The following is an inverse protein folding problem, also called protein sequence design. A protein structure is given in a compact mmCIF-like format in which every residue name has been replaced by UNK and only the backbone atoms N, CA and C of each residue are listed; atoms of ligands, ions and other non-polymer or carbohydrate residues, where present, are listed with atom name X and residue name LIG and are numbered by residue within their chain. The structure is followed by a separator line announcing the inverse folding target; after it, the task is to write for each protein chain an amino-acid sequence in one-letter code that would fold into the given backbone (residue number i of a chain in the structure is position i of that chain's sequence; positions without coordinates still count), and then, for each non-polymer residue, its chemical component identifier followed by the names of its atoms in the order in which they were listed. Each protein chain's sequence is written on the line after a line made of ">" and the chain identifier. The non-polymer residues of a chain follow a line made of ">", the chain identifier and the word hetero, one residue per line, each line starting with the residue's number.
data_IF_792702461491
#
_entry.id   IF_792702461491
#
_cell.length_a   1.000
_cell.length_b   1.000
_cell.length_c   1.000
_cell.angle_alpha   90.00
_cell.angle_beta   90.00
_cell.angle_gamma   90.00
#
_symmetry.space_group_name_H-M   'P 1'
#
loop_
_entity.id
_entity.type
_entity.pdbx_description
1 polymer ?
#
# COMPACT_ATOMS: atom_id res chain seq x y z
N UNK A 1 -18.33 63.43 -28.35
CA UNK A 1 -19.37 62.17 -28.13
C UNK A 1 -19.02 61.41 -29.64
N UNK A 2 -18.62 59.96 -29.13
CA UNK A 2 -18.52 58.62 -29.74
C UNK A 2 -17.76 57.63 -28.74
N UNK A 3 -18.65 57.32 -27.60
CA UNK A 3 -18.40 55.45 -27.64
C UNK A 3 -17.39 55.05 -26.99
N UNK A 4 -17.45 54.82 -25.67
CA UNK A 4 -16.77 54.04 -24.77
C UNK A 4 -17.21 52.59 -25.68
N UNK A 5 -16.50 51.89 -25.19
CA UNK A 5 -16.74 50.14 -25.97
C UNK A 5 -16.41 49.77 -24.17
N UNK A 6 -18.05 49.15 -23.80
CA UNK A 6 -18.23 48.23 -23.16
C UNK A 6 -17.01 47.40 -23.25
N UNK A 7 -16.82 46.50 -21.55
CA UNK A 7 -16.02 45.25 -21.66
C UNK A 7 -17.05 44.51 -21.54
N UNK A 8 -16.14 43.45 -22.50
CA UNK A 8 -16.61 42.44 -22.82
C UNK A 8 -16.42 41.31 -21.43
N UNK A 9 -17.39 41.66 -20.25
CA UNK A 9 -16.62 40.52 -18.75
C UNK A 9 -16.24 38.90 -19.91
N UNK A 10 -15.08 38.56 -19.65
CA UNK A 10 -15.13 37.31 -19.67
C UNK A 10 -16.25 36.29 -19.07
N UNK A 11 -17.06 35.84 -19.70
CA UNK A 11 -18.11 34.53 -19.34
C UNK A 11 -17.42 34.09 -18.61
N UNK A 12 -17.74 33.73 -17.42
CA UNK A 12 -17.65 32.71 -16.42
C UNK A 12 -17.64 31.14 -16.76
N UNK A 13 -16.19 30.92 -16.66
CA UNK A 13 -15.83 29.61 -16.93
C UNK A 13 -16.22 29.24 -15.81
N UNK A 14 -17.37 28.37 -16.11
CA UNK A 14 -17.61 26.99 -15.22
C UNK A 14 -16.29 26.55 -14.99
N UNK A 15 -15.79 26.36 -13.65
CA UNK A 15 -14.65 25.55 -13.36
C UNK A 15 -15.14 24.33 -13.25
N UNK A 16 -14.61 23.66 -14.81
CA UNK A 16 -14.62 22.30 -15.30
C UNK A 16 -14.29 21.53 -14.44
N UNK A 17 -14.55 20.97 -13.15
CA UNK A 17 -13.81 19.84 -12.71
C UNK A 17 -13.51 18.85 -13.41
N UNK A 18 -12.27 18.64 -13.77
CA UNK A 18 -11.74 17.68 -14.18
C UNK A 18 -11.84 16.34 -14.08
N UNK A 19 -12.16 15.60 -14.75
CA UNK A 19 -11.87 14.00 -14.12
C UNK A 19 -13.14 13.53 -13.29
N UNK A 20 -14.42 13.99 -13.10
CA UNK A 20 -15.27 13.39 -11.70
C UNK A 20 -16.15 12.25 -11.49
N UNK A 21 -15.53 11.22 -12.30
CA UNK A 21 -16.22 9.98 -12.34
C UNK A 21 -14.76 8.69 -11.94
N UNK A 22 -14.14 9.94 -12.92
CA UNK A 22 -12.78 8.84 -12.29
C UNK A 22 -11.76 9.11 -11.24
N UNK A 23 -12.16 10.66 -10.52
CA UNK A 23 -12.62 10.25 -9.20
C UNK A 23 -13.17 9.69 -8.06
N UNK A 24 -14.03 9.89 -8.40
CA UNK A 24 -15.52 8.77 -7.94
C UNK A 24 -14.54 7.13 -7.72
N UNK A 25 -14.34 6.49 -8.94
CA UNK A 25 -13.97 5.38 -9.36
C UNK A 25 -12.52 5.07 -8.39
N UNK A 26 -11.45 6.08 -8.81
CA UNK A 26 -10.57 6.05 -8.16
C UNK A 26 -10.47 5.74 -6.54
N UNK A 27 -11.57 6.69 -6.09
CA UNK A 27 -11.71 6.60 -4.77
C UNK A 27 -12.30 5.30 -3.95
N UNK A 28 -12.98 4.78 -5.23
CA UNK A 28 -13.44 3.21 -4.64
C UNK A 28 -12.93 2.25 -4.85
N UNK A 29 -11.80 2.17 -5.80
CA UNK A 29 -10.83 1.55 -5.75
C UNK A 29 -9.67 1.53 -4.59
N UNK A 30 -9.73 2.96 -3.93
CA UNK A 30 -9.17 3.07 -3.05
C UNK A 30 -9.33 2.05 -1.69
N UNK A 31 -11.10 1.69 -1.89
CA UNK A 31 -11.71 1.46 -0.69
C UNK A 31 -11.95 0.05 -0.81
N UNK A 32 -11.56 -0.50 -2.04
CA UNK A 32 -12.07 -1.63 -2.38
C UNK A 32 -10.09 -2.65 -2.58
N UNK A 33 -9.17 -1.81 -2.08
CA UNK A 33 -7.90 -2.05 -2.33
C UNK A 33 -8.21 -3.45 -1.44
N UNK A 34 -8.56 -3.28 -0.27
CA UNK A 34 -8.34 -4.78 0.92
C UNK A 34 -9.28 -6.15 0.15
N UNK A 35 -9.86 -5.53 -0.57
CA UNK A 35 -10.67 -6.50 -1.92
C UNK A 35 -9.89 -7.51 -2.29
N UNK A 36 -8.82 -7.36 -2.50
CA UNK A 36 -8.03 -7.94 -3.30
C UNK A 36 -8.10 -9.94 -3.35
N UNK A 37 -8.22 -10.12 -2.16
CA UNK A 37 -8.67 -11.37 -1.86
C UNK A 37 -9.85 -12.19 -1.82
N UNK A 38 -10.77 -11.57 -2.39
CA UNK A 38 -12.06 -11.86 -3.21
C UNK A 38 -12.12 -12.01 -4.79
N UNK A 39 -11.81 -13.46 -4.67
CA UNK A 39 -11.31 -13.90 -6.35
C UNK A 39 -12.60 -14.61 -6.54
N UNK A 40 -12.86 -14.94 -8.50
CA UNK A 40 -12.97 -15.64 -9.35
C UNK A 40 -12.55 -16.18 -10.53
N UNK A 41 -13.23 -16.33 -11.48
CA UNK A 41 -12.59 -16.96 -12.97
C UNK A 41 -13.59 -16.26 -13.94
N UNK A 42 -12.67 -15.89 -14.51
CA UNK A 42 -13.52 -15.32 -15.92
C UNK A 42 -12.94 -16.16 -17.07
N UNK A 43 -13.75 -17.19 -17.40
CA UNK A 43 -13.30 -18.07 -17.98
C UNK A 43 -11.78 -19.11 -17.36
N UNK A 44 -10.80 -18.98 -18.47
CA UNK A 44 -9.43 -19.29 -17.84
C UNK A 44 -8.86 -18.19 -17.16
N UNK A 45 -8.69 -16.96 -16.61
CA UNK A 45 -8.09 -15.86 -16.18
C UNK A 45 -8.72 -15.28 -14.76
N UNK A 46 -8.00 -15.90 -13.86
CA UNK A 46 -8.27 -15.21 -12.43
C UNK A 46 -8.38 -14.29 -12.20
N UNK A 47 -8.86 -13.42 -11.94
CA UNK A 47 -9.35 -11.91 -11.79
C UNK A 47 -10.06 -12.01 -10.27
N UNK A 48 -9.94 -10.43 -9.89
CA UNK A 48 -9.87 -10.46 -8.01
C UNK A 48 -11.07 -8.92 -8.36
N UNK A 49 -11.83 -8.86 -7.10
CA UNK A 49 -12.56 -7.33 -7.05
C UNK A 49 -11.85 -5.97 -6.96
N UNK A 50 -10.54 -5.96 -6.85
CA UNK A 50 -9.62 -4.84 -6.47
C UNK A 50 -9.55 -4.70 -8.30
N UNK A 51 -8.97 -5.89 -9.28
CA UNK A 51 -8.93 -5.88 -10.53
C UNK A 51 -10.04 -5.24 -11.61
N UNK A 52 -11.38 -5.68 -10.70
CA UNK A 52 -12.60 -5.28 -11.72
C UNK A 52 -12.58 -3.68 -11.20
N UNK A 53 -12.32 -3.02 -10.17
CA UNK A 53 -12.44 -2.13 -9.92
C UNK A 53 -10.89 -1.33 -10.16
N UNK A 54 -9.74 -1.23 -10.74
CA UNK A 54 -9.01 -0.89 -11.10
C UNK A 54 -9.30 -0.68 -12.58
N UNK A 55 -9.80 -2.19 -13.25
CA UNK A 55 -10.17 -1.78 -15.19
C UNK A 55 -11.57 -1.30 -14.83
N UNK A 56 -12.08 -0.46 -14.05
CA UNK A 56 -13.41 -0.01 -14.37
C UNK A 56 -12.81 1.30 -14.26
N UNK A 57 -11.93 1.56 -13.16
CA UNK A 57 -11.28 2.97 -13.02
C UNK A 57 -10.61 3.59 -14.29
N UNK A 58 -9.62 2.25 -14.90
CA UNK A 58 -8.64 2.31 -16.22
C UNK A 58 -10.07 3.33 -17.35
N UNK A 59 -11.25 2.33 -17.03
CA UNK A 59 -12.03 2.51 -18.89
C UNK A 59 -12.86 3.61 -17.94
N UNK A 60 -13.20 4.34 -17.03
CA UNK A 60 -13.99 5.52 -16.63
C UNK A 60 -12.86 6.42 -17.46
N UNK A 61 -11.76 6.46 -17.29
CA UNK A 61 -10.58 7.66 -17.00
C UNK A 61 -10.39 7.81 -18.45
N UNK A 62 -10.46 6.06 -19.53
CA UNK A 62 -10.30 6.47 -21.10
C UNK A 62 -11.64 7.20 -21.54
N UNK A 63 -12.76 7.06 -21.08
CA UNK A 63 -14.03 7.56 -21.48
C UNK A 63 -13.95 8.92 -21.56
N UNK A 64 -13.33 9.27 -20.08
CA UNK A 64 -13.45 10.96 -20.09
C UNK A 64 -12.70 11.64 -20.71
N UNK A 65 -10.92 10.94 -20.90
CA UNK A 65 -9.96 11.96 -21.42
C UNK A 65 -10.03 11.67 -22.35
N UNK A 66 -11.17 10.75 -23.45
CA UNK A 66 -11.46 10.97 -24.97
C UNK A 66 -12.62 11.86 -25.07
N UNK A 67 -13.54 12.08 -24.32
CA UNK A 67 -14.73 12.76 -24.13
C UNK A 67 -13.87 14.38 -24.32
N UNK A 68 -13.28 14.51 -23.57
CA UNK A 68 -12.36 16.18 -23.14
C UNK A 68 -11.42 15.79 -24.01
N UNK A 69 -11.10 15.47 -25.04
CA UNK A 69 -9.64 15.52 -26.38
C UNK A 69 -8.54 16.16 -25.52
N UNK A 70 -8.55 15.83 -24.31
CA UNK A 70 -7.42 16.19 -22.96
C UNK A 70 -5.87 15.18 -23.27
N UNK A 71 -5.21 15.90 -23.46
CA UNK A 71 -3.59 14.99 -23.64
C UNK A 71 -3.47 14.40 -22.31
N UNK A 72 -3.32 13.12 -22.29
CA UNK A 72 -2.65 12.61 -20.58
C UNK A 72 -1.13 12.79 -20.85
N UNK A 73 -0.65 14.04 -19.93
CA UNK A 73 0.61 13.97 -19.73
C UNK A 73 1.43 12.85 -18.80
N UNK A 74 2.23 11.59 -19.55
CA UNK A 74 2.55 11.04 -18.89
C UNK A 74 4.27 11.17 -18.60
N UNK A 75 5.04 12.46 -19.23
CA UNK A 75 6.16 13.21 -18.97
C UNK A 75 6.41 13.23 -17.51
N UNK A 76 7.55 13.11 -16.78
CA UNK A 76 7.78 13.49 -15.20
C UNK A 76 9.31 12.77 -15.33
N UNK A 77 9.80 13.13 -13.91
CA UNK A 77 10.61 12.47 -13.54
C UNK A 77 11.00 11.19 -13.45
N UNK A 78 9.73 10.35 -12.95
CA UNK A 78 9.83 8.76 -12.52
C UNK A 78 9.01 8.40 -13.83
N UNK A 79 9.19 8.97 -14.71
CA UNK A 79 8.43 8.48 -16.15
C UNK A 79 9.54 7.29 -16.50
N UNK A 80 10.80 7.40 -17.15
CA UNK A 80 12.19 6.50 -17.46
C UNK A 80 12.04 5.34 -16.19
N UNK A 81 11.98 5.98 -14.63
CA UNK A 81 12.35 4.25 -14.02
C UNK A 81 11.05 3.95 -14.01
N UNK A 82 10.39 4.53 -14.08
CA UNK A 82 8.52 3.30 -14.47
C UNK A 82 8.72 1.93 -16.23
N UNK A 83 8.76 2.97 -16.44
CA UNK A 83 8.87 2.10 -17.82
C UNK A 83 10.06 1.54 -17.88
N UNK A 84 11.38 1.47 -17.32
CA UNK A 84 12.37 0.77 -17.17
C UNK A 84 11.79 -0.68 -16.16
N UNK A 85 11.40 -0.43 -15.09
CA UNK A 85 10.67 -1.62 -14.18
C UNK A 85 9.34 -2.14 -15.03
N UNK A 86 8.84 -1.39 -15.52
CA UNK A 86 7.88 -1.67 -15.94
C UNK A 86 8.60 -3.35 -17.18
N UNK A 87 9.40 -2.54 -18.09
CA UNK A 87 10.00 -3.31 -19.14
C UNK A 87 10.86 -4.71 -18.59
N UNK A 88 11.29 -4.07 -17.16
CA UNK A 88 12.15 -5.51 -16.43
C UNK A 88 11.11 -5.83 -16.19
N UNK A 89 9.97 -6.08 -15.86
CA UNK A 89 8.74 -7.00 -15.51
C UNK A 89 8.37 -7.76 -17.01
N UNK A 90 8.26 -7.57 -18.03
CA UNK A 90 7.45 -8.07 -18.86
C UNK A 90 8.99 -8.31 -19.59
N UNK A 91 10.25 -8.75 -19.55
CA UNK A 91 11.52 -9.50 -19.47
C UNK A 91 11.54 -10.80 -18.75
N UNK A 92 11.31 -10.34 -17.20
CA UNK A 92 10.99 -11.44 -16.54
C UNK A 92 9.79 -12.47 -16.38
N UNK A 93 8.54 -11.93 -17.57
CA UNK A 93 8.23 -12.76 -18.10
C UNK A 93 8.17 -13.81 -18.80
N UNK A 94 9.11 -13.35 -20.11
CA UNK A 94 9.72 -14.15 -21.02
C UNK A 94 10.65 -15.53 -20.31
N UNK A 95 11.39 -14.83 -19.29
CA UNK A 95 12.50 -15.76 -18.54
C UNK A 95 12.30 -16.74 -18.04
N UNK A 96 10.80 -16.49 -17.61
CA UNK A 96 9.78 -17.15 -16.28
C UNK A 96 9.50 -18.65 -16.93
N UNK A 97 10.09 -19.92 -16.15
CA UNK A 97 9.56 -21.38 -16.28
C UNK A 97 8.00 -21.68 -15.89
N UNK A 98 7.42 -20.47 -15.95
CA UNK A 98 5.82 -20.20 -15.52
C UNK A 98 5.23 -19.04 -15.85
N UNK A 99 4.92 -19.09 -17.41
CA UNK A 99 4.72 -17.96 -18.19
C UNK A 99 3.45 -17.65 -17.77
N UNK A 100 2.03 -18.41 -17.52
CA UNK A 100 0.84 -18.33 -17.14
C UNK A 100 0.80 -17.47 -15.69
N UNK A 101 1.68 -18.00 -14.69
CA UNK A 101 2.15 -17.22 -13.69
C UNK A 101 2.65 -16.28 -13.62
N UNK A 102 3.83 -16.33 -13.81
CA UNK A 102 4.39 -14.91 -14.28
C UNK A 102 3.69 -13.83 -15.05
N UNK A 103 2.65 -14.19 -16.03
CA UNK A 103 1.69 -12.54 -16.72
C UNK A 103 0.56 -12.38 -16.14
N UNK A 104 0.21 -13.01 -15.14
CA UNK A 104 -0.42 -13.40 -13.86
C UNK A 104 0.15 -11.77 -12.64
N UNK A 105 0.89 -12.34 -12.24
CA UNK A 105 1.76 -11.37 -11.21
C UNK A 105 2.53 -9.89 -11.79
N UNK A 106 2.53 -10.02 -13.07
CA UNK A 106 2.96 -8.92 -13.95
C UNK A 106 2.15 -7.94 -14.22
N UNK A 107 0.81 -8.51 -14.65
CA UNK A 107 -0.64 -7.55 -14.82
C UNK A 107 -0.62 -6.95 -13.22
N UNK A 108 -0.77 -7.86 -12.54
CA UNK A 108 -0.99 -7.50 -11.05
C UNK A 108 0.10 -6.69 -10.68
N UNK A 109 0.65 -6.42 -10.62
CA UNK A 109 2.06 -6.01 -9.72
C UNK A 109 3.01 -4.97 -10.08
N UNK A 110 2.48 -5.07 -12.21
CA UNK A 110 3.47 -3.76 -12.35
C UNK A 110 2.32 -3.12 -13.52
N UNK A 111 1.66 -3.60 -14.19
CA UNK A 111 0.28 -2.71 -15.46
C UNK A 111 -0.51 -2.09 -14.45
N UNK A 112 -1.25 -2.53 -14.01
CA UNK A 112 -2.71 -2.59 -12.91
C UNK A 112 -2.06 -1.10 -12.17
N UNK A 113 -1.05 -1.50 -11.39
CA UNK A 113 -0.89 -0.20 -10.07
C UNK A 113 0.01 1.11 -10.88
N UNK A 114 0.90 0.88 -12.16
CA UNK A 114 1.09 1.99 -13.00
C UNK A 114 0.63 2.44 -13.92
N UNK A 115 -0.58 1.62 -14.31
CA UNK A 115 -1.56 2.55 -14.93
C UNK A 115 -2.32 3.40 -14.21
N UNK A 116 -2.91 2.95 -12.74
CA UNK A 116 -3.25 3.67 -11.30
C UNK A 116 -2.49 4.79 -10.97
N UNK A 117 -1.54 4.83 -10.91
CA UNK A 117 -0.20 6.08 -10.61
C UNK A 117 -0.39 7.16 -11.69
N UNK A 118 -0.19 6.68 -13.14
CA UNK A 118 -0.84 7.65 -13.69
C UNK A 118 -2.53 8.45 -14.04
N UNK A 119 -3.24 7.72 -13.42
CA UNK A 119 -4.32 8.13 -13.70
C UNK A 119 -4.50 8.92 -11.86
N UNK A 120 -4.39 8.17 -11.04
CA UNK A 120 -4.28 9.39 -9.86
C UNK A 120 -2.74 10.61 -10.00
N UNK A 121 -1.67 10.57 -10.72
CA UNK A 121 -1.20 11.71 -10.92
C UNK A 121 -1.96 12.90 -12.04
N UNK A 122 -2.83 12.29 -12.82
CA UNK A 122 -3.70 13.17 -13.39
C UNK A 122 -5.00 13.89 -12.53
N UNK A 123 -5.35 12.36 -12.23
CA UNK A 123 -6.76 13.56 -11.23
C UNK A 123 -7.17 14.07 -9.78
N UNK A 124 -5.31 13.98 -9.68
CA UNK A 124 -5.10 14.06 -8.13
C UNK A 124 -4.49 15.73 -7.79
N UNK A 125 -5.24 16.96 -8.80
CA UNK A 125 -4.75 17.85 -9.05
C UNK A 125 -5.01 19.11 -8.24
N UNK A 126 -5.83 18.79 -7.07
CA UNK A 126 -5.81 19.87 -5.69
C UNK A 126 -5.57 18.79 -4.64
N UNK A 127 -5.90 19.65 -3.18
CA UNK A 127 -5.93 18.32 -2.31
C UNK A 127 -6.54 18.45 -1.54
N UNK A 128 -7.72 19.02 -2.58
CA UNK A 128 -9.30 18.07 -1.86
C UNK A 128 -9.51 16.97 -2.44
N UNK A 129 -8.61 16.83 -3.76
CA UNK A 129 -9.09 15.14 -4.76
C UNK A 129 -8.32 14.24 -4.55
N UNK A 130 -6.83 14.55 -4.39
CA UNK A 130 -5.86 13.87 -3.34
C UNK A 130 -6.45 13.23 -2.18
N UNK A 131 -7.12 14.22 -1.14
CA UNK A 131 -7.89 14.13 -0.28
C UNK A 131 -9.02 12.94 -0.02
N UNK A 132 -9.43 12.82 -1.48
CA UNK A 132 -10.53 12.28 -1.43
C UNK A 132 -10.17 10.74 -1.79
N UNK A 133 -8.89 10.65 -2.56
CA UNK A 133 -8.66 9.38 -2.96
C UNK A 133 -7.72 8.72 -1.98
N UNK A 134 -7.37 9.33 -0.74
CA UNK A 134 -6.91 8.65 0.17
C UNK A 134 -7.97 8.56 1.53
N UNK A 135 -8.84 9.23 1.27
CA UNK A 135 -10.29 8.63 1.98
C UNK A 135 -10.46 7.25 1.65
N UNK A 136 -10.45 7.04 0.46
CA UNK A 136 -10.96 6.02 -0.04
C UNK A 136 -9.58 4.86 0.26
N UNK A 137 -8.43 5.34 0.03
CA UNK A 137 -7.70 3.74 0.90
C UNK A 137 -7.87 3.75 2.57
N UNK A 138 -7.99 5.17 3.06
CA UNK A 138 -8.41 5.04 4.69
C UNK A 138 -10.00 4.51 4.82
N UNK A 139 -10.80 4.19 4.30
CA UNK A 139 -11.98 3.40 4.65
C UNK A 139 -12.04 2.18 4.78
N UNK A 140 -10.77 1.82 3.25
CA UNK A 140 -10.40 0.09 3.21
C UNK A 140 -9.67 -0.10 4.11
N UNK A 141 -8.32 0.98 4.46
CA UNK A 141 -7.79 0.24 5.70
C UNK A 141 -8.64 0.08 6.90
N UNK A 142 -9.33 1.25 7.30
CA UNK A 142 -10.04 1.00 8.43
C UNK A 142 -10.85 0.05 8.43
N UNK A 143 -12.07 -0.62 7.73
CA UNK A 143 -12.40 -1.94 7.64
C UNK A 143 -10.99 -2.82 7.83
N UNK A 144 -10.36 -3.08 7.52
CA UNK A 144 -9.04 -4.24 7.09
C UNK A 144 -8.76 -4.18 8.69
N UNK A 145 -8.50 -2.96 9.26
CA UNK A 145 -7.65 -3.11 10.72
C UNK A 145 -9.25 -3.33 11.40
N UNK A 146 -10.26 -2.57 11.69
CA UNK A 146 -11.51 -2.98 12.37
C UNK A 146 -11.70 -4.61 12.33
N UNK A 147 -12.30 -5.30 11.25
CA UNK A 147 -11.87 -6.63 11.23
C UNK A 147 -10.75 -7.25 11.97
N UNK A 148 -9.55 -7.24 11.70
CA UNK A 148 -8.40 -7.96 11.53
C UNK A 148 -8.16 -7.92 14.03
N UNK A 149 -8.77 -6.51 13.86
CA UNK A 149 -8.35 -5.76 15.56
C UNK A 149 -9.63 -6.98 15.97
N UNK A 150 -10.81 -6.82 15.50
CA UNK A 150 -12.20 -7.92 16.48
C UNK A 150 -11.37 -9.25 16.59
N UNK A 151 -11.02 -9.90 15.28
CA UNK A 151 -10.62 -11.29 15.55
C UNK A 151 -9.17 -11.88 16.31
N UNK A 152 -8.69 -10.45 16.23
CA UNK A 152 -7.45 -11.00 17.55
C UNK A 152 -8.23 -10.89 19.12
N UNK A 153 -8.80 -9.86 18.63
CA UNK A 153 -9.05 -9.54 20.50
C UNK A 153 -10.34 -10.90 20.82
N UNK A 154 -11.07 -11.04 19.89
CA UNK A 154 -12.05 -12.44 20.03
C UNK A 154 -10.69 -13.74 20.38
N UNK A 155 -9.91 -14.01 19.63
CA UNK A 155 -8.81 -14.79 20.23
C UNK A 155 -8.27 -14.84 21.63
N UNK A 156 -7.69 -13.32 22.11
CA UNK A 156 -7.27 -13.19 23.57
C UNK A 156 -8.71 -13.33 24.24
N UNK A 157 -10.05 -12.82 23.92
CA UNK A 157 -10.87 -13.09 24.86
C UNK A 157 -11.03 -14.90 25.37
N UNK A 158 -10.94 -15.57 24.34
CA UNK A 158 -11.14 -16.66 24.30
C UNK A 158 -9.98 -17.55 24.80
N UNK A 159 -8.32 -16.80 25.19
CA UNK A 159 -7.24 -17.61 25.15
C UNK A 159 -6.72 -18.47 24.27
N UNK A 160 -7.26 -18.53 23.57
CA UNK A 160 -6.83 -19.19 21.97
C UNK A 160 -5.95 -18.64 21.30
N UNK A 161 -5.36 -17.58 21.44
CA UNK A 161 -4.64 -16.46 20.92
C UNK A 161 -2.64 -17.06 21.05
N UNK A 162 -2.49 -18.39 20.11
CA UNK A 162 -0.95 -18.74 19.73
C UNK A 162 0.19 -17.68 19.12
N UNK A 163 0.65 -17.27 19.37
CA UNK A 163 1.77 -16.50 19.09
C UNK A 163 3.32 -17.35 18.49
N UNK A 164 3.04 -18.54 18.72
CA UNK A 164 3.82 -19.40 18.10
C UNK A 164 3.59 -20.05 16.58
N UNK A 165 2.14 -19.69 16.33
CA UNK A 165 1.90 -19.99 15.20
C UNK A 165 1.74 -18.24 14.33
N UNK A 166 1.10 -18.56 13.18
CA UNK A 166 0.54 -17.19 12.60
C UNK A 166 -0.63 -16.87 13.21
N UNK A 167 -0.71 -15.31 13.61
CA UNK A 167 -1.44 -14.67 14.16
C UNK A 167 -3.13 -15.19 13.77
N UNK A 168 -4.45 -14.79 14.00
CA UNK A 168 -5.49 -14.80 13.36
C UNK A 168 -6.05 -13.56 12.50
N UNK A 169 -6.26 -13.90 11.17
CA UNK A 169 -6.05 -12.96 9.74
C UNK A 169 -7.89 -13.00 9.48
N UNK A 170 -8.25 -12.19 8.84
CA UNK A 170 -9.73 -12.05 8.38
C UNK A 170 -9.42 -12.21 6.78
N UNK A 171 -8.82 -10.88 5.91
CA UNK A 171 -8.74 -10.73 5.06
C UNK A 171 -7.46 -11.34 3.86
N UNK A 172 -6.24 -10.99 4.78
CA UNK A 172 -5.24 -11.60 4.69
C UNK A 172 -4.64 -13.17 4.74
N UNK A 173 -3.71 -13.84 3.93
CA UNK A 173 -3.39 -14.76 4.21
C UNK A 173 -2.07 -14.92 5.75
N UNK A 174 -1.18 -13.86 5.86
CA UNK A 174 -0.61 -13.82 7.20
C UNK A 174 -0.69 -12.16 7.82
N UNK A 175 -0.25 -12.33 9.32
CA UNK A 175 -0.88 -11.36 9.89
C UNK A 175 0.14 -10.16 9.63
N UNK A 176 1.46 -10.66 8.86
CA UNK A 176 2.14 -9.85 8.54
C UNK A 176 2.00 -8.68 7.20
N UNK A 177 0.80 -8.99 6.81
CA UNK A 177 0.43 -8.63 5.56
C UNK A 177 -0.66 -6.92 6.12
N UNK A 178 -1.10 -7.40 7.32
CA UNK A 178 -2.13 -6.43 7.30
C UNK A 178 -1.30 -5.16 7.88
N UNK A 179 0.00 -5.34 8.77
CA UNK A 179 0.63 -4.28 8.90
C UNK A 179 1.50 -3.46 7.69
N UNK A 180 1.75 -4.63 6.62
CA UNK A 180 1.93 -4.12 5.96
C UNK A 180 1.39 -3.45 4.80
N UNK A 181 0.12 -3.73 4.87
CA UNK A 181 -0.75 -2.70 3.68
C UNK A 181 -1.00 -1.28 4.99
N UNK A 182 -1.44 -1.22 6.12
CA UNK A 182 -1.76 -0.25 7.00
C UNK A 182 -0.86 0.55 7.72
N UNK A 183 0.37 0.26 7.52
CA UNK A 183 2.10 1.08 8.04
C UNK A 183 1.81 2.59 6.87
N UNK A 184 1.45 2.03 5.38
CA UNK A 184 1.80 3.51 4.74
C UNK A 184 0.15 4.09 4.60
N UNK A 185 -0.41 3.76 5.42
CA UNK A 185 -1.71 4.59 5.45
C UNK A 185 -1.84 5.03 6.78
N UNK A 186 -1.01 4.84 7.68
CA UNK A 186 -0.40 5.08 9.10
C UNK A 186 0.20 6.45 8.80
N UNK A 187 0.88 6.12 7.68
CA UNK A 187 2.49 7.33 7.71
C UNK A 187 1.86 8.29 6.85
N UNK A 188 0.73 8.25 6.25
CA UNK A 188 0.13 9.37 5.39
C UNK A 188 -1.04 9.72 6.32
N UNK A 189 -1.81 9.06 7.28
CA UNK A 189 -2.68 9.47 8.03
C UNK A 189 -1.92 10.59 9.47
N UNK A 190 -0.81 10.24 9.61
CA UNK A 190 0.07 10.51 10.91
C UNK A 190 0.19 12.16 10.08
N UNK A 191 1.09 11.76 8.93
CA UNK A 191 1.23 13.25 8.07
C UNK A 191 0.34 14.35 8.12
N UNK A 192 -0.92 13.49 7.64
CA UNK A 192 -2.12 14.62 7.83
C UNK A 192 -2.45 15.30 9.37
N UNK A 193 -2.35 14.37 10.02
CA UNK A 193 -2.58 14.96 11.34
C UNK A 193 -1.66 15.70 11.90
N UNK A 194 -0.41 15.86 11.68
CA UNK A 194 0.83 16.92 11.94
C UNK A 194 0.41 18.35 11.04
N UNK A 195 0.42 17.86 9.78
CA UNK A 195 0.72 18.96 9.19
C UNK A 195 -0.67 19.59 7.93
N UNK A 196 -1.48 18.75 7.79
CA UNK A 196 -2.39 18.85 7.49
C UNK A 196 -3.19 20.09 7.62
N UNK A 197 -4.11 20.41 6.65
CA UNK A 197 -4.85 21.79 6.76
C UNK A 197 -6.09 22.04 6.53
N UNK A 198 -6.86 21.85 7.72
CA UNK A 198 -8.20 21.78 7.69
C UNK A 198 -8.53 20.85 9.06
N UNK A 199 -9.71 21.56 9.92
CA UNK A 199 -10.10 20.53 11.19
C UNK A 199 -10.75 19.14 10.74
N UNK A 200 -11.63 18.81 9.61
CA UNK A 200 -12.00 17.51 9.31
C UNK A 200 -11.22 16.78 8.85
N UNK A 201 -9.95 17.09 7.43
CA UNK A 201 -9.24 16.31 7.38
C UNK A 201 -8.42 16.01 8.50
N UNK A 202 -7.90 16.56 9.92
CA UNK A 202 -7.03 16.20 10.91
C UNK A 202 -7.97 15.22 11.89
N UNK A 203 -9.33 15.25 12.30
CA UNK A 203 -10.15 14.48 12.58
C UNK A 203 -10.19 12.73 12.46
N UNK A 204 -10.71 13.23 10.96
CA UNK A 204 -10.76 12.19 9.75
C UNK A 204 -9.28 11.17 10.19
N UNK A 205 -8.26 11.90 9.78
CA UNK A 205 -6.48 10.87 10.43
C UNK A 205 -6.55 10.81 11.77
N UNK A 206 -6.74 11.47 12.59
CA UNK A 206 -7.07 10.67 14.51
C UNK A 206 -7.83 9.59 14.25
N UNK A 207 -9.14 9.97 13.84
CA UNK A 207 -10.21 8.70 13.84
C UNK A 207 -9.79 7.21 12.93
N UNK A 208 -9.03 7.42 11.83
CA UNK A 208 -8.60 6.62 11.28
C UNK A 208 -7.34 5.57 12.27
N UNK A 209 -6.39 6.59 12.71
CA UNK A 209 -5.12 6.53 13.53
C UNK A 209 -5.60 4.88 14.77
N UNK A 210 -6.62 6.17 15.39
CA UNK A 210 -7.33 4.94 16.21
C UNK A 210 -7.88 3.83 16.08
N UNK A 211 -7.82 3.26 14.64
CA UNK A 211 -8.20 1.76 14.61
C UNK A 211 -7.41 1.77 13.84
N UNK A 212 -6.11 2.19 13.01
CA UNK A 212 -5.39 1.33 12.58
C UNK A 212 -3.79 0.63 13.13
N UNK A 213 -3.46 1.98 14.05
CA UNK A 213 -2.48 2.21 15.09
C UNK A 213 -2.80 0.60 15.90
N UNK A 214 -3.89 0.58 16.81
CA UNK A 214 -3.87 -1.12 17.17
C UNK A 214 -4.07 -2.54 16.58
N UNK A 215 -4.60 -2.26 15.41
CA UNK A 215 -4.57 -3.02 14.36
C UNK A 215 -3.35 -3.43 14.07
N UNK A 216 -2.62 -2.76 13.54
CA UNK A 216 -1.01 -2.90 13.28
C UNK A 216 -0.54 -3.25 14.67
N UNK A 217 -0.42 -3.07 15.75
CA UNK A 217 -0.01 -3.91 17.05
C UNK A 217 -0.40 -5.39 17.18
N UNK A 218 -1.95 -5.28 17.00
CA UNK A 218 -2.53 -6.72 17.33
C UNK A 218 -1.59 -7.55 16.20
N UNK A 219 -1.32 -6.87 14.67
CA UNK A 219 -0.83 -7.92 14.08
C UNK A 219 0.51 -8.69 15.09
N UNK A 220 1.46 -8.50 15.47
CA UNK A 220 2.18 -9.32 15.91
C UNK A 220 3.37 -9.05 14.78
N UNK A 221 3.52 -8.39 14.10
CA UNK A 221 4.52 -8.29 12.97
C UNK A 221 5.25 -7.59 13.02
N UNK A 222 6.20 -7.94 13.62
CA UNK A 222 7.78 -7.59 13.67
C UNK A 222 8.41 -6.26 12.98
N UNK A 223 8.18 -6.89 11.78
CA UNK A 223 8.54 -5.17 10.08
C UNK A 223 7.65 -4.73 10.55
N UNK A 224 6.50 -5.14 11.62
CA UNK A 224 5.29 -3.67 11.46
C UNK A 224 5.67 -3.12 12.56
N UNK A 225 6.28 -3.27 13.81
CA UNK A 225 6.30 -2.49 14.75
C UNK A 225 7.88 -1.91 14.47
N UNK A 226 8.76 -2.45 13.90
CA UNK A 226 9.65 -1.28 13.28
C UNK A 226 9.45 -0.35 12.40
N UNK A 227 8.34 -0.82 11.26
CA UNK A 227 7.71 0.32 10.31
C UNK A 227 6.78 1.38 11.18
N UNK A 228 6.81 1.07 12.13
CA UNK A 228 5.84 1.98 12.85
C UNK A 228 6.87 3.15 13.73
N UNK A 229 7.69 2.63 14.30
CA UNK A 229 9.09 3.07 14.98
C UNK A 229 9.33 3.89 13.99
N UNK A 230 9.83 4.06 12.62
CA UNK A 230 10.77 4.54 11.73
C UNK A 230 9.31 5.66 11.25
N UNK A 231 8.21 5.39 11.02
CA UNK A 231 6.97 6.71 10.74
C UNK A 231 7.30 7.60 11.62
N UNK A 232 7.13 6.80 13.16
CA UNK A 232 6.78 8.16 14.19
C UNK A 232 8.14 8.86 14.74
N UNK A 233 8.98 7.95 14.23
CA UNK A 233 10.65 9.09 14.45
C UNK A 233 10.10 9.98 13.17
N UNK A 234 10.43 9.49 11.86
CA UNK A 234 10.00 10.36 11.35
C UNK A 234 9.58 11.37 11.03
N UNK A 235 8.22 11.34 11.59
CA UNK A 235 7.06 12.39 12.12
C UNK A 235 7.54 13.31 12.94
N UNK A 236 8.11 12.42 14.18
CA UNK A 236 8.89 13.31 15.51
C UNK A 236 10.04 14.09 14.88
N UNK A 237 11.23 13.73 14.15
CA UNK A 237 12.14 14.93 13.78
C UNK A 237 11.70 15.70 12.64
N UNK A 238 11.12 15.58 11.94
CA UNK A 238 10.27 16.13 10.72
C UNK A 238 9.61 17.60 11.89
N UNK A 239 8.96 17.40 13.05
CA UNK A 239 8.20 18.25 13.75
C UNK A 239 9.25 19.21 14.16
N UNK A 240 8.52 20.77 14.10
CA UNK A 240 9.23 21.82 14.84
C UNK A 240 9.64 21.78 16.29
N UNK A 241 8.71 20.55 17.40
CA UNK A 241 9.73 20.16 18.64
C UNK A 241 10.16 18.77 18.94
N UNK A 242 10.62 18.22 17.65
CA UNK A 242 11.85 17.52 17.83
C UNK A 242 12.34 16.91 19.38
N UNK A 243 12.83 17.82 19.83
CA UNK A 243 13.57 17.98 21.08
C UNK A 243 12.44 16.82 22.04
N UNK A 244 11.23 17.12 21.99
CA UNK A 244 10.37 16.63 22.78
C UNK A 244 10.11 14.92 22.30
N UNK A 245 9.53 15.40 21.09
CA UNK A 245 9.08 14.31 20.48
C UNK A 245 9.70 12.93 20.34
N UNK A 246 10.51 12.88 19.84
CA UNK A 246 11.47 12.39 20.14
C UNK A 246 12.14 11.15 21.19
N UNK A 247 12.31 11.81 22.04
CA UNK A 247 12.40 10.71 23.39
C UNK A 247 11.07 10.39 23.61
N UNK A 248 9.87 11.47 23.66
CA UNK A 248 8.55 10.83 23.63
C UNK A 248 8.26 9.35 23.34
N UNK A 249 8.62 9.49 21.38
CA UNK A 249 8.64 7.90 21.04
C UNK A 249 9.06 7.17 21.00
N UNK A 250 10.34 7.20 21.98
CA UNK A 250 11.45 6.16 21.83
C UNK A 250 10.60 5.59 23.02
N UNK A 251 10.04 6.74 24.28
CA UNK A 251 9.79 6.16 25.65
C UNK A 251 8.35 5.35 24.79
N UNK A 252 7.81 5.84 24.36
CA UNK A 252 6.29 4.86 23.83
C UNK A 252 6.57 3.80 23.24
N UNK A 253 8.15 3.88 22.41
CA UNK A 253 8.50 2.40 21.76
C UNK A 253 9.01 1.57 23.02
N UNK A 254 9.85 1.90 23.88
CA UNK A 254 10.11 0.88 24.95
C UNK A 254 9.02 0.81 26.23
N UNK A 255 8.37 1.78 25.84
CA UNK A 255 7.06 0.97 27.07
C UNK A 255 6.27 0.25 25.93
N UNK A 256 5.77 0.16 24.50
CA UNK A 256 4.84 -0.70 23.93
C UNK A 256 5.77 -2.36 24.16
N UNK A 257 7.43 -1.99 24.06
CA UNK A 257 7.61 -3.48 23.68
C UNK A 257 8.26 -4.58 25.10
N UNK A 258 7.08 -3.59 26.27
CA UNK A 258 7.25 -4.65 27.56
C UNK A 258 5.74 -5.18 27.65
N UNK A 259 5.44 -4.64 26.72
CA UNK A 259 3.52 -5.44 26.66
C UNK A 259 4.12 -7.11 26.62
N UNK A 260 3.59 -7.62 27.05
CA UNK A 260 3.89 -9.26 27.45
C UNK A 260 3.88 -9.72 25.99
N UNK A 261 3.11 -10.49 25.55
CA UNK A 261 2.92 -10.39 24.22
C UNK A 261 4.13 -10.04 23.10
N UNK A 262 4.13 -8.63 23.07
CA UNK A 262 4.96 -8.22 21.95
C UNK A 262 6.23 -8.45 22.15
N UNK A 263 6.49 -8.58 23.85
CA UNK A 263 7.66 -8.75 24.16
C UNK A 263 8.40 -10.26 23.79
N UNK A 264 7.47 -11.07 24.01
CA UNK A 264 7.60 -12.40 23.83
C UNK A 264 8.26 -12.76 22.21
N UNK A 265 7.32 -11.82 21.64
CA UNK A 265 7.00 -11.96 19.77
C UNK A 265 8.69 -11.01 19.45
N UNK A 266 9.02 -10.10 20.18
CA UNK A 266 10.34 -9.58 19.84
C UNK A 266 11.74 -10.35 20.66
N UNK A 267 11.30 -11.05 21.42
CA UNK A 267 12.33 -11.59 22.39
C UNK A 267 12.57 -13.25 20.84
N UNK A 268 11.69 -13.74 20.52
CA UNK A 268 11.86 -14.78 20.05
C UNK A 268 12.97 -14.63 18.73
N UNK A 269 13.00 -13.48 18.42
CA UNK A 269 13.87 -13.43 16.99
C UNK A 269 15.58 -13.29 17.47
N UNK A 270 15.90 -12.31 18.94
CA UNK A 270 16.95 -12.32 19.27
C UNK A 270 17.16 -13.52 19.89
N UNK A 271 16.77 -14.88 19.58
CA UNK A 271 17.00 -15.98 20.34
C UNK A 271 17.48 -16.42 19.22
N UNK A 272 18.88 -17.58 19.61
CA UNK A 272 20.05 -18.21 18.14
C UNK A 272 18.79 -19.71 17.79
N UNK A 273 17.77 -19.27 17.65
CA UNK A 273 17.06 -20.91 17.63
C UNK A 273 16.95 -21.22 15.84
N UNK A 274 17.46 -22.50 15.97
CA UNK A 274 16.90 -23.07 14.37
C UNK A 274 15.63 -22.49 13.98
N UNK A 275 15.57 -22.24 13.07
CA UNK A 275 13.78 -21.87 12.88
C UNK A 275 13.22 -20.82 12.97
N UNK A 276 14.23 -19.36 13.56
CA UNK A 276 13.47 -18.37 13.80
C UNK A 276 13.61 -17.95 12.33
N UNK A 277 12.49 -16.67 11.76
CA UNK A 277 12.11 -16.06 10.70
C UNK A 277 13.53 -15.38 10.12
N UNK A 278 14.66 -14.95 10.95
CA UNK A 278 15.73 -14.25 10.77
C UNK A 278 16.69 -15.27 9.77
N UNK A 279 16.58 -16.66 10.70
CA UNK A 279 17.49 -17.59 10.29
C UNK A 279 17.24 -18.21 8.77
N UNK A 280 15.34 -18.51 8.58
CA UNK A 280 14.65 -18.85 7.14
C UNK A 280 15.42 -17.66 6.37
N UNK A 281 15.14 -16.43 6.88
CA UNK A 281 15.36 -15.38 5.40
C UNK A 281 16.96 -15.24 4.93
N UNK A 282 18.12 -15.75 5.97
CA UNK A 282 19.34 -15.52 5.70
C UNK A 282 19.75 -16.87 5.12
N UNK A 283 19.16 -17.58 4.89
CA UNK A 283 18.92 -18.84 4.06
C UNK A 283 18.59 -18.49 2.94
N UNK A 284 17.00 -18.15 2.88
CA UNK A 284 16.70 -17.99 1.59
C UNK A 284 17.69 -16.71 0.73
N UNK A 285 17.88 -15.95 1.30
CA UNK A 285 18.96 -14.62 0.67
C UNK A 285 20.26 -15.62 0.76
N UNK A 286 20.75 -16.44 1.20
CA UNK A 286 22.19 -17.18 0.76
C UNK A 286 21.92 -18.03 -0.74
N UNK A 287 20.65 -19.02 -0.45
CA UNK A 287 20.41 -19.56 -1.41
C UNK A 287 20.02 -18.62 -2.57
N UNK A 288 19.54 -17.17 -2.98
CA UNK A 288 18.93 -16.74 -3.57
C UNK A 288 20.44 -16.16 -4.79
N UNK A 289 21.11 -15.87 -3.35
CA UNK A 289 22.87 -15.18 -4.00
C UNK A 289 23.44 -16.40 -4.66
N UNK A 290 23.35 -17.63 -4.54
CA UNK A 290 23.90 -18.68 -4.82
C UNK A 290 23.60 -18.49 -6.28
N UNK A 291 21.77 -18.75 -6.25
CA UNK A 291 20.53 -19.15 -7.67
C UNK A 291 21.59 -17.42 -8.56
N UNK A 292 21.63 -16.78 -8.02
CA UNK A 292 22.03 -15.60 -8.91
C UNK A 292 23.53 -15.29 -9.58
N UNK A 293 24.20 -16.03 -8.89
CA UNK A 293 25.87 -16.66 -9.91
C UNK A 293 25.21 -17.13 -10.99
N UNK A 294 24.59 -18.10 -11.09
CA UNK A 294 24.29 -19.07 -12.01
C UNK A 294 23.68 -18.33 -13.18
N UNK A 295 22.67 -17.24 -12.80
CA UNK A 295 21.68 -16.34 -13.32
C UNK A 295 21.88 -14.64 -12.96
N UNK A 296 23.03 -14.03 -13.36
CA UNK A 296 23.46 -12.69 -12.64
C UNK A 296 22.24 -11.90 -13.19
N UNK A 297 22.04 -11.85 -14.42
CA UNK A 297 21.35 -10.43 -15.22
C UNK A 297 19.66 -10.90 -14.95
N UNK A 298 19.31 -11.72 -15.24
CA UNK A 298 18.02 -12.19 -15.93
C UNK A 298 17.19 -12.65 -14.21
N UNK A 299 18.03 -13.67 -14.00
CA UNK A 299 17.28 -14.32 -12.70
C UNK A 299 17.07 -15.51 -13.41
N UNK A 300 16.03 -15.71 -12.50
CA UNK A 300 14.75 -17.22 -13.07
C UNK A 300 13.47 -16.98 -13.87
N UNK A 301 12.80 -15.33 -13.71
CA UNK A 301 11.58 -15.08 -13.94
C UNK A 301 11.00 -14.56 -12.87
N UNK A 302 9.86 -13.93 -13.44
CA UNK A 302 8.59 -14.08 -11.97
C UNK A 302 8.06 -15.18 -12.00
N UNK A 303 7.41 -15.30 -11.05
CA UNK A 303 6.48 -16.23 -10.31
C UNK A 303 7.44 -17.98 -10.21
N UNK A 304 8.56 -18.12 -10.87
CA UNK A 304 9.41 -19.29 -10.95
C UNK A 304 10.28 -19.92 -9.42
N UNK A 305 10.29 -19.11 -8.61
CA UNK A 305 11.11 -19.08 -7.44
C UNK A 305 11.01 -20.39 -6.53
N UNK A 306 9.83 -20.84 -6.43
CA UNK A 306 9.48 -22.13 -5.74
C UNK A 306 10.17 -23.66 -6.48
N UNK A 307 9.93 -23.56 -7.79
CA UNK A 307 10.34 -24.36 -8.55
C UNK A 307 11.29 -24.33 -9.41
N UNK A 308 12.44 -23.36 -9.38
CA UNK A 308 13.45 -23.12 -10.01
C UNK A 308 14.85 -22.96 -8.65
N UNK A 309 14.05 -22.85 -7.24
CA UNK A 309 14.83 -23.22 -6.60
C UNK A 309 15.29 -24.63 -5.84
N UNK A 310 15.02 -25.70 -6.07
CA UNK A 310 15.59 -27.16 -5.56
C UNK A 310 16.86 -27.29 -5.84
N UNK A 311 17.49 -27.31 -6.14
CA UNK A 311 19.08 -27.30 -6.80
C UNK A 311 19.97 -26.45 -5.99
N UNK A 312 19.85 -25.31 -5.37
CA UNK A 312 19.85 -24.41 -4.05
C UNK A 312 19.96 -25.03 -2.76
N UNK A 313 19.06 -26.02 -2.44
CA UNK A 313 18.37 -26.28 -1.68
C UNK A 313 19.60 -27.46 -0.69
#
# INVERSE_FOLDING_TARGET
>A
MTESRAGGQPATASVRRPYPYTLLAATIAGALAPAYVIRWHVGPLPTTLLEVALLATITIFAVESVRRRERIDWHGPLTLPALAFIAAGALSVLVSGDHRAALGLYRAYFIEPGAFFLIVATIASTPRRAGLILLGFGLGGAVAAALNAAVVLDALRQHVLDLSTTPPVVIYQTANAVSLYLVPLVAMAGSLLVYGRGRAVRWLSALFLMIALPACLLSFSRGGYLALGAVALGLAVSHRWARLLVPGVVAAALAVSQVPLIRARIAYELQALPGNTLDFRIRIWGQTLRMLRDHPVLGIGLSYYQQAMGPFW
#
